data_IF_812358506704
#
_entry.id   IF_812358506704
#
_cell.length_a   1.000
_cell.length_b   1.000
_cell.length_c   1.000
_cell.angle_alpha   90.00
_cell.angle_beta   90.00
_cell.angle_gamma   90.00
#
_symmetry.space_group_name_H-M   'P 1'
#
loop_
_entity.id
_entity.type
_entity.pdbx_description
1 polymer ?
#
# COMPACT_ATOMS: atom_id res chain seq x y z
N UNK A 1 -10.75 6.07 45.16
CA UNK A 1 -10.90 6.86 44.41
C UNK A 1 -11.03 6.62 42.82
N UNK A 2 -10.57 5.89 41.83
CA UNK A 2 -10.87 5.87 40.78
C UNK A 2 -12.32 4.88 40.65
N UNK A 3 -12.35 3.91 41.36
CA UNK A 3 -13.65 2.90 41.12
C UNK A 3 -14.86 4.17 41.48
N UNK A 4 -14.98 4.77 42.53
CA UNK A 4 -15.75 6.49 42.47
C UNK A 4 -15.67 7.01 41.48
N UNK A 5 -14.85 7.82 40.67
CA UNK A 5 -14.71 8.37 39.18
C UNK A 5 -15.10 7.72 38.46
N UNK A 6 -14.99 6.36 38.10
CA UNK A 6 -15.75 5.96 36.95
C UNK A 6 -17.42 5.51 37.57
N UNK A 7 -17.54 5.57 38.67
CA UNK A 7 -19.10 5.32 38.54
C UNK A 7 -19.66 6.75 38.73
N UNK A 8 -19.15 7.53 38.75
CA UNK A 8 -19.54 8.93 38.40
C UNK A 8 -19.71 9.20 36.95
N UNK A 9 -18.49 8.70 36.50
CA UNK A 9 -18.68 9.00 35.00
C UNK A 9 -19.79 8.11 34.43
N UNK A 10 -20.04 6.80 34.80
CA UNK A 10 -21.41 5.90 34.24
C UNK A 10 -22.41 6.77 34.59
N UNK A 11 -22.56 7.35 35.92
CA UNK A 11 -24.30 8.59 36.26
C UNK A 11 -24.19 9.57 35.52
N UNK A 12 -22.86 9.92 34.95
CA UNK A 12 -23.28 12.10 34.17
C UNK A 12 -23.63 12.08 33.21
N UNK A 13 -24.55 10.79 32.17
CA UNK A 13 -24.98 10.56 30.68
C UNK A 13 -26.22 10.59 31.43
N UNK A 14 -27.04 10.09 32.72
CA UNK A 14 -27.94 9.93 33.03
C UNK A 14 -28.64 11.37 33.41
N UNK A 15 -27.98 12.01 33.95
CA UNK A 15 -28.00 13.43 35.08
C UNK A 15 -28.10 14.57 33.80
N UNK A 16 -27.16 14.38 32.59
CA UNK A 16 -27.47 15.26 32.10
C UNK A 16 -28.70 14.92 30.77
N UNK A 17 -29.94 15.87 30.70
CA UNK A 17 -30.65 15.67 30.31
C UNK A 17 -30.33 15.67 28.75
N UNK A 18 -29.64 16.71 28.26
CA UNK A 18 -29.03 16.81 26.82
C UNK A 18 -27.98 15.74 26.59
N UNK A 19 -28.60 14.99 25.69
CA UNK A 19 -27.86 13.98 24.69
C UNK A 19 -26.50 14.17 23.77
N UNK A 20 -25.67 14.18 23.37
CA UNK A 20 -24.73 14.10 22.57
C UNK A 20 -25.39 13.40 21.28
N UNK A 21 -25.53 13.61 19.86
CA UNK A 21 -25.81 12.77 19.26
C UNK A 21 -24.68 11.71 18.81
N UNK A 22 -25.61 10.60 18.31
CA UNK A 22 -24.40 9.51 18.09
C UNK A 22 -23.29 9.12 17.45
N UNK A 23 -23.48 10.47 16.38
CA UNK A 23 -22.38 10.80 15.45
C UNK A 23 -21.94 12.40 15.32
N UNK A 24 -20.77 12.72 15.33
CA UNK A 24 -19.94 13.81 15.09
C UNK A 24 -19.36 13.61 14.16
N UNK A 25 -19.22 14.72 13.14
CA UNK A 25 -17.86 14.63 12.08
C UNK A 25 -17.11 15.87 12.82
N UNK A 26 -16.03 15.48 12.58
CA UNK A 26 -14.44 16.39 12.50
C UNK A 26 -14.16 16.29 11.87
N UNK A 27 -14.13 17.04 10.58
CA UNK A 27 -13.10 16.79 9.58
C UNK A 27 -11.89 17.29 9.28
N UNK A 28 -11.60 17.76 10.31
CA UNK A 28 -10.05 17.82 10.56
C UNK A 28 -9.33 16.25 11.29
N UNK A 29 -10.16 15.22 11.56
CA UNK A 29 -9.98 13.82 11.99
C UNK A 29 -9.14 13.58 11.01
N UNK A 30 -7.72 12.86 11.13
CA UNK A 30 -6.77 12.19 10.08
C UNK A 30 -7.52 11.18 9.51
N UNK A 31 -8.30 10.40 9.96
CA UNK A 31 -9.11 8.88 9.15
C UNK A 31 -10.55 9.54 8.29
N UNK A 32 -11.04 10.63 8.56
CA UNK A 32 -12.11 11.11 7.38
C UNK A 32 -11.17 11.73 6.63
N UNK A 33 -9.69 12.20 6.83
CA UNK A 33 -9.11 12.83 5.72
C UNK A 33 -8.29 11.75 4.81
N UNK A 34 -8.14 11.12 5.66
CA UNK A 34 -7.30 9.72 4.90
C UNK A 34 -8.62 8.84 3.99
N UNK A 35 -9.38 8.83 4.30
CA UNK A 35 -10.54 8.59 3.72
C UNK A 35 -11.13 9.12 2.56
N UNK A 36 -11.53 10.82 2.64
CA UNK A 36 -11.15 11.34 1.48
C UNK A 36 -10.40 11.16 0.45
N UNK A 37 -9.05 11.11 0.82
CA UNK A 37 -8.22 11.24 -0.21
C UNK A 37 -7.93 9.99 -0.91
N UNK A 38 -7.77 8.68 -0.46
CA UNK A 38 -8.33 7.27 -0.49
C UNK A 38 -9.25 6.88 -1.65
N UNK A 39 -10.29 7.64 -1.24
CA UNK A 39 -11.72 7.59 -2.08
C UNK A 39 -11.44 8.43 -3.70
N UNK A 40 -10.83 9.33 -3.07
CA UNK A 40 -10.20 10.69 -4.45
C UNK A 40 -9.31 9.76 -5.11
N UNK A 41 -8.42 9.15 -4.79
CA UNK A 41 -7.43 8.43 -5.68
C UNK A 41 -7.95 7.18 -6.45
N UNK A 42 -9.02 6.50 -5.89
CA UNK A 42 -9.63 5.32 -6.53
C UNK A 42 -10.73 5.59 -7.48
N UNK A 43 -10.90 6.69 -7.93
CA UNK A 43 -12.01 7.66 -8.99
C UNK A 43 -10.65 8.15 -9.76
N UNK A 44 -9.36 7.89 -10.00
CA UNK A 44 -8.65 8.90 -10.89
C UNK A 44 -8.48 7.73 -11.85
N UNK A 45 -7.78 7.87 -13.25
CA UNK A 45 -8.00 7.49 -14.18
C UNK A 45 -6.88 5.92 -14.18
N UNK A 46 -6.92 5.03 -14.67
CA UNK A 46 -5.69 3.91 -14.09
C UNK A 46 -4.79 4.57 -15.80
N UNK A 47 -3.33 4.48 -15.25
CA UNK A 47 -2.17 4.81 -16.58
C UNK A 47 -1.65 3.68 -16.67
N UNK A 48 -1.04 3.58 -17.44
CA UNK A 48 -0.11 2.15 -17.73
C UNK A 48 1.51 2.45 -16.84
N UNK A 49 1.47 1.70 -16.28
CA UNK A 49 2.86 1.65 -15.06
C UNK A 49 3.69 1.91 -16.09
N UNK A 50 4.21 1.25 -17.02
CA UNK A 50 5.29 1.43 -18.01
C UNK A 50 6.17 2.71 -18.90
N UNK A 51 4.48 3.34 -19.15
CA UNK A 51 4.81 4.45 -19.71
C UNK A 51 4.33 6.09 -18.51
N UNK A 52 4.19 5.91 -17.29
CA UNK A 52 4.16 7.15 -16.67
C UNK A 52 4.90 7.76 -16.85
N UNK A 53 5.00 9.35 -17.64
CA UNK A 53 5.86 10.11 -17.63
C UNK A 53 6.52 10.79 -16.18
N UNK A 54 7.46 11.47 -16.01
CA UNK A 54 7.70 11.90 -15.42
C UNK A 54 7.20 13.22 -14.59
N UNK A 55 6.73 13.67 -13.28
CA UNK A 55 6.32 14.51 -12.93
C UNK A 55 6.49 15.18 -10.94
N UNK A 56 6.06 16.00 -10.79
CA UNK A 56 6.05 16.52 -9.86
C UNK A 56 5.09 16.37 -8.53
N UNK A 57 6.09 15.95 -7.52
CA UNK A 57 4.69 15.66 -6.01
C UNK A 57 4.77 14.77 -5.29
N UNK A 58 4.79 14.35 -4.15
CA UNK A 58 4.58 13.29 -3.34
C UNK A 58 3.24 13.23 -3.38
N UNK A 59 2.58 11.63 -2.25
CA UNK A 59 1.25 11.55 -2.20
C UNK A 59 1.10 9.64 -2.20
N UNK A 60 0.03 9.50 -2.63
CA UNK A 60 -0.33 8.10 -2.72
C UNK A 60 -0.39 7.28 -4.10
N UNK A 61 -0.12 6.15 -3.87
CA UNK A 61 -0.81 5.60 -5.25
C UNK A 61 -1.08 4.41 -4.90
N UNK A 62 -1.66 3.41 -6.02
CA UNK A 62 -2.12 2.13 -5.93
C UNK A 62 -1.82 1.03 -7.13
N UNK A 63 -1.16 0.38 -7.02
CA UNK A 63 -1.01 -0.89 -8.32
C UNK A 63 -1.79 -1.72 -8.76
N UNK A 64 -2.28 -2.12 -9.76
CA UNK A 64 -3.19 -2.86 -10.28
C UNK A 64 -2.91 -3.79 -11.27
N UNK A 65 -3.59 -5.34 -11.46
CA UNK A 65 -3.35 -6.49 -12.01
C UNK A 65 -3.89 -6.68 -13.24
N UNK A 66 -3.24 -6.72 -14.37
CA UNK A 66 -4.52 -7.60 -15.27
C UNK A 66 -3.90 -8.81 -16.49
N UNK A 67 -2.90 -9.31 -15.60
CA UNK A 67 -2.40 -10.00 -16.53
C UNK A 67 -3.15 -12.06 -16.58
N UNK A 68 -2.31 -12.99 -16.79
CA UNK A 68 -2.51 -13.70 -16.91
C UNK A 68 -1.88 -15.09 -15.44
N UNK A 69 -0.63 -14.43 -14.88
CA UNK A 69 -0.10 -15.35 -13.98
C UNK A 69 -1.27 -15.57 -12.48
N UNK A 70 -1.36 -16.69 -12.70
CA UNK A 70 -2.13 -18.36 -11.81
C UNK A 70 -2.37 -17.68 -10.43
N UNK A 71 -1.68 -17.36 -9.78
CA UNK A 71 -2.08 -17.55 -8.61
C UNK A 71 -2.62 -15.76 -8.60
N UNK A 72 -2.73 -14.69 -9.77
CA UNK A 72 -3.38 -13.39 -9.21
C UNK A 72 -4.37 -13.36 -10.25
N UNK A 73 -4.98 -14.67 -10.35
CA UNK A 73 -6.28 -14.78 -11.45
C UNK A 73 -7.94 -13.56 -10.47
N UNK A 74 -7.37 -14.11 -9.82
CA UNK A 74 -8.67 -13.58 -8.97
C UNK A 74 -8.67 -11.91 -8.43
N UNK A 75 -7.82 -11.24 -8.52
CA UNK A 75 -7.53 -9.82 -8.88
C UNK A 75 -7.72 -9.49 -10.42
N UNK A 76 -7.02 -10.04 -11.23
CA UNK A 76 -6.54 -9.69 -12.54
C UNK A 76 -7.90 -8.97 -13.13
N UNK A 77 -7.79 -7.89 -13.24
CA UNK A 77 -8.54 -6.54 -14.31
C UNK A 77 -9.35 -6.17 -13.20
N UNK A 78 -9.89 -6.44 -11.96
CA UNK A 78 -10.40 -5.68 -10.88
C UNK A 78 -10.25 -4.30 -10.52
N UNK A 79 -10.68 -3.76 -9.09
CA UNK A 79 -10.20 -2.41 -9.06
C UNK A 79 -9.90 -2.78 -7.53
N UNK A 80 -9.38 -4.38 -7.15
CA UNK A 80 -8.95 -4.28 -6.25
C UNK A 80 -6.78 -4.32 -6.58
N UNK A 81 -6.31 -3.27 -5.47
CA UNK A 81 -5.28 -2.88 -5.71
C UNK A 81 -4.03 -4.18 -5.37
N UNK A 82 -3.18 -4.67 -6.02
CA UNK A 82 -2.16 -5.80 -5.80
C UNK A 82 -1.35 -5.14 -4.92
N UNK A 83 -0.77 -4.05 -4.89
CA UNK A 83 -0.07 -2.80 -3.91
C UNK A 83 -0.87 -1.21 -3.65
N UNK A 84 -0.41 -0.85 -2.89
CA UNK A 84 -0.82 0.41 -2.26
C UNK A 84 0.43 1.00 -1.69
N UNK A 85 0.88 2.40 -1.58
CA UNK A 85 2.03 3.08 -1.17
C UNK A 85 2.23 4.34 -1.47
N UNK A 86 2.77 5.26 -0.17
CA UNK A 86 3.03 6.66 -0.37
C UNK A 86 4.29 6.86 -0.72
N UNK A 87 4.41 8.15 -1.42
CA UNK A 87 5.87 9.19 -1.51
C UNK A 87 5.82 10.07 -0.60
N UNK A 88 6.73 10.03 0.17
CA UNK A 88 6.90 11.28 1.67
C UNK A 88 7.38 12.63 0.37
N UNK A 89 7.32 13.75 0.48
CA UNK A 89 8.06 14.74 0.03
C UNK A 89 9.56 14.62 1.29
N UNK A 90 10.52 15.52 0.27
CA UNK A 90 11.95 15.43 1.30
C UNK A 90 11.43 16.45 2.53
N UNK A 91 11.29 17.10 3.01
CA UNK A 91 10.89 17.58 4.14
C UNK A 91 9.48 17.95 4.07
N UNK A 92 8.96 17.81 5.38
CA UNK A 92 8.10 18.57 5.65
C UNK A 92 7.57 19.99 4.86
N UNK A 93 7.97 20.81 5.10
CA UNK A 93 7.92 22.33 4.84
C UNK A 93 7.62 22.50 2.98
N UNK A 94 7.88 21.40 2.31
CA UNK A 94 7.57 21.48 0.65
C UNK A 94 5.86 21.32 0.95
N UNK A 95 5.62 22.13 0.39
CA UNK A 95 4.09 22.31 0.20
C UNK A 95 3.43 22.19 -0.91
N UNK A 96 3.89 22.42 -1.96
CA UNK A 96 4.22 22.23 -3.51
C UNK A 96 4.19 21.58 -4.08
N UNK A 97 3.97 20.73 -5.38
CA UNK A 97 4.41 19.97 -6.18
C UNK A 97 5.92 20.14 -6.49
N UNK A 98 5.93 21.36 -6.89
CA UNK A 98 7.83 21.59 -7.22
C UNK A 98 8.55 21.37 -6.11
N UNK A 99 8.31 22.11 -5.16
CA UNK A 99 8.85 21.68 -3.95
C UNK A 99 9.01 20.44 -3.42
N UNK A 100 8.04 19.25 -3.28
CA UNK A 100 7.99 18.01 -2.99
C UNK A 100 8.62 16.90 -4.18
N UNK A 101 9.48 17.96 -5.45
CA UNK A 101 10.08 17.30 -6.26
C UNK A 101 9.26 15.95 -6.83
N UNK A 102 10.01 15.27 -7.58
CA UNK A 102 9.06 13.93 -8.39
C UNK A 102 9.35 12.59 -7.17
N UNK A 103 8.85 13.06 -6.21
CA UNK A 103 8.99 11.61 -5.07
C UNK A 103 7.79 10.61 -5.39
N UNK A 104 7.06 10.97 -5.87
CA UNK A 104 5.75 10.21 -6.36
C UNK A 104 6.06 9.13 -7.71
N UNK A 105 6.40 9.85 -8.58
CA UNK A 105 7.01 9.28 -10.00
C UNK A 105 8.03 8.14 -9.35
N UNK A 106 9.15 8.60 -8.67
CA UNK A 106 10.11 7.88 -8.60
C UNK A 106 9.80 6.41 -8.33
N UNK A 107 9.10 6.64 -6.75
CA UNK A 107 8.15 5.22 -6.58
C UNK A 107 7.83 4.44 -7.67
N UNK A 108 7.49 5.15 -8.46
CA UNK A 108 6.20 4.44 -9.58
C UNK A 108 7.32 3.64 -10.25
N UNK A 109 8.76 4.90 -10.48
CA UNK A 109 9.31 4.12 -11.18
C UNK A 109 10.21 3.18 -11.01
N UNK A 110 10.24 2.94 -9.57
CA UNK A 110 11.57 1.55 -8.91
C UNK A 110 10.40 0.42 -8.58
N UNK A 111 9.19 0.95 -8.53
CA UNK A 111 8.18 -0.29 -8.50
C UNK A 111 8.39 -0.79 -10.37
N UNK A 112 7.96 0.06 -11.21
CA UNK A 112 8.32 -0.53 -13.14
C UNK A 112 9.66 -1.21 -13.04
N UNK A 113 10.80 -0.63 -12.50
CA UNK A 113 12.35 -1.56 -12.53
C UNK A 113 11.95 -2.42 -11.88
N UNK A 114 11.59 -3.26 -10.69
CA UNK A 114 11.05 -4.32 -9.93
C UNK A 114 10.24 -5.09 -10.46
N UNK A 115 9.53 -4.78 -11.12
CA UNK A 115 8.46 -5.27 -12.34
C UNK A 115 9.20 -6.12 -13.08
N UNK A 116 9.63 -5.04 -14.07
CA UNK A 116 10.60 -5.36 -15.15
C UNK A 116 11.92 -6.67 -14.79
N UNK A 117 12.16 -6.44 -14.24
CA UNK A 117 13.02 -7.13 -13.52
C UNK A 117 12.98 -8.93 -13.44
N UNK A 118 11.48 -8.64 -12.77
CA UNK A 118 10.89 -10.21 -12.58
C UNK A 118 11.05 -11.08 -13.66
N UNK A 119 11.15 -12.36 -14.06
CA UNK A 119 11.34 -13.51 -14.79
C UNK A 119 10.13 -13.41 -15.47
N UNK A 120 9.09 -13.48 -14.42
CA UNK A 120 8.03 -14.38 -14.62
C UNK A 120 6.49 -13.38 -14.59
N UNK A 121 7.23 -11.76 -14.54
CA UNK A 121 5.87 -10.17 -14.85
C UNK A 121 5.89 -10.08 -15.96
N UNK A 122 5.34 -9.59 -16.58
CA UNK A 122 5.22 -8.98 -17.58
C UNK A 122 4.55 -7.20 -17.48
N UNK A 123 5.52 -6.36 -17.40
CA UNK A 123 5.08 -4.72 -16.86
C UNK A 123 3.99 -4.21 -17.66
N UNK A 124 3.88 -4.53 -19.31
CA UNK A 124 2.71 -4.09 -19.75
C UNK A 124 1.05 -4.55 -19.23
N UNK A 125 1.17 -5.55 -17.84
CA UNK A 125 0.33 -6.42 -16.89
C UNK A 125 0.11 -5.00 -16.24
N UNK A 126 0.72 -4.44 -15.67
CA UNK A 126 0.53 -3.60 -14.67
C UNK A 126 0.11 -1.86 -15.28
N UNK A 127 -1.27 -1.69 -14.42
CA UNK A 127 -1.70 -0.08 -14.36
C UNK A 127 -1.48 0.19 -12.93
N UNK A 128 -1.35 1.56 -13.08
CA UNK A 128 -1.53 2.66 -11.65
C UNK A 128 -2.42 3.31 -11.89
N UNK A 129 -2.71 4.35 -10.49
CA UNK A 129 -3.42 5.43 -10.09
C UNK A 129 -2.84 6.42 -8.92
N UNK A 130 -2.25 7.42 -9.35
CA UNK A 130 -2.25 8.10 -8.52
C UNK A 130 -2.29 9.49 -8.29
N UNK A 131 -2.50 9.75 -7.00
CA UNK A 131 -2.74 11.45 -6.44
C UNK A 131 -1.82 11.93 -5.73
N UNK A 132 -1.13 13.16 -6.27
CA UNK A 132 -0.55 14.03 -5.45
C UNK A 132 -1.43 14.83 -4.47
N UNK A 133 -0.62 15.05 -3.01
CA UNK A 133 -1.40 14.86 -1.97
C UNK A 133 -0.44 16.31 -1.03
N UNK A 134 -0.64 17.62 -0.71
CA UNK A 134 -0.17 18.19 0.58
C UNK A 134 0.11 17.55 1.15
N UNK A 135 1.79 17.72 1.97
CA UNK A 135 2.89 17.07 3.01
C UNK A 135 2.10 16.97 3.76
N UNK A 136 1.92 15.55 4.63
CA UNK A 136 1.66 14.91 5.66
C UNK A 136 0.16 13.91 6.03
N UNK A 137 0.01 13.88 4.70
CA UNK A 137 -1.49 13.10 4.90
C UNK A 137 -1.86 12.34 4.21
N UNK A 138 -0.73 11.57 3.19
CA UNK A 138 -0.61 10.61 2.36
C UNK A 138 -0.38 9.24 3.18
N UNK A 139 -0.14 9.66 4.76
CA UNK A 139 0.08 8.40 5.78
C UNK A 139 -1.16 7.86 6.20
N UNK A 140 -2.16 8.85 6.22
CA UNK A 140 -3.51 8.11 6.48
C UNK A 140 -4.00 7.55 5.31
N UNK A 141 -3.80 8.09 4.28
CA UNK A 141 -4.68 7.49 3.17
C UNK A 141 -3.43 6.18 3.00
N UNK A 142 -2.70 5.97 3.15
CA UNK A 142 -2.13 4.55 2.72
C UNK A 142 -2.49 3.39 3.76
N UNK A 143 -2.66 4.13 5.28
CA UNK A 143 -3.08 3.00 6.07
C UNK A 143 -4.50 2.76 5.79
N UNK A 144 -5.77 3.75 5.32
CA UNK A 144 -6.93 3.57 5.23
C UNK A 144 -7.14 2.50 3.67
N UNK A 145 -5.94 2.45 2.72
CA UNK A 145 -6.29 1.62 1.92
C UNK A 145 -5.85 0.58 2.30
N UNK A 146 -4.33 0.19 2.78
CA UNK A 146 -3.89 -0.98 3.30
C UNK A 146 -5.42 -1.56 4.26
N UNK A 147 -5.62 -1.15 4.99
CA UNK A 147 -7.22 -1.52 5.70
C UNK A 147 -7.80 -2.00 5.08
N UNK A 148 -8.83 -1.34 4.00
CA UNK A 148 -9.55 -1.68 2.88
C UNK A 148 -8.98 -2.95 2.20
N UNK A 149 -8.23 -2.48 1.45
CA UNK A 149 -8.31 -3.86 0.57
C UNK A 149 -7.38 -5.14 0.75
N UNK A 150 -5.87 -5.06 1.95
CA UNK A 150 -5.08 -5.90 2.33
C UNK A 150 -4.25 -6.37 1.56
N UNK A 151 -3.89 -5.45 0.56
CA UNK A 151 -3.40 -5.82 -0.51
C UNK A 151 -1.75 -6.84 -1.14
N UNK A 152 -2.17 -8.14 -1.77
CA UNK A 152 -1.08 -8.98 -1.07
C UNK A 152 0.63 -8.80 -1.28
N UNK A 153 0.49 -7.51 -2.12
CA UNK A 153 2.30 -7.35 -1.79
C UNK A 153 2.72 -6.24 -0.98
N UNK A 154 1.33 -5.43 0.02
CA UNK A 154 1.88 -5.15 1.15
C UNK A 154 2.72 -6.28 2.15
N UNK A 155 2.69 -5.20 3.50
CA UNK A 155 3.94 -5.78 4.33
C UNK A 155 2.70 -6.59 5.28
N UNK A 156 1.76 -5.56 5.27
CA UNK A 156 0.55 -5.84 6.43
C UNK A 156 -0.49 -7.25 5.79
N UNK A 157 -0.46 -7.33 4.70
CA UNK A 157 -1.06 -9.21 4.43
C UNK A 157 0.26 -10.30 4.70
N UNK A 158 1.11 -9.91 4.98
CA UNK A 158 2.00 -11.06 5.15
C UNK A 158 2.52 -11.99 4.53
N UNK A 159 1.73 -11.79 3.32
CA UNK A 159 1.93 -13.32 2.23
C UNK A 159 3.14 -12.97 0.96
N UNK A 160 2.87 -12.11 0.20
CA UNK A 160 3.82 -11.39 -0.79
C UNK A 160 4.50 -10.37 -0.50
N UNK A 161 4.83 -10.02 0.25
CA UNK A 161 5.50 -8.65 0.87
C UNK A 161 7.28 -8.65 0.25
N UNK A 162 7.81 -7.57 0.37
CA UNK A 162 9.10 -7.52 -0.03
C UNK A 162 9.10 -6.35 -1.32
N UNK A 163 8.16 -6.47 -2.21
CA UNK A 163 7.98 -6.05 -3.59
C UNK A 163 8.62 -4.12 -3.30
N UNK A 164 7.88 -3.33 -2.03
CA UNK A 164 8.81 -1.99 -1.64
C UNK A 164 9.74 -1.68 -1.27
N UNK A 165 10.88 -2.93 -1.02
CA UNK A 165 12.35 -3.11 -1.08
C UNK A 165 12.76 -2.48 -2.18
N UNK A 166 13.68 -1.58 -2.10
CA UNK A 166 14.29 -1.33 -3.98
C UNK A 166 15.73 -0.95 -3.66
N UNK A 167 16.34 -1.65 -3.39
CA UNK A 167 18.15 -1.70 -3.17
C UNK A 167 18.32 -1.20 -2.31
N UNK A 168 17.90 -0.80 -0.95
CA UNK A 168 18.92 -0.67 0.03
C UNK A 168 20.01 -1.16 0.52
N UNK A 169 20.61 -0.29 0.97
CA UNK A 169 22.25 -0.46 1.34
C UNK A 169 22.43 -2.17 1.82
N UNK A 170 22.91 -3.14 0.59
CA UNK A 170 23.35 -4.52 0.88
C UNK A 170 23.65 -4.85 2.50
N UNK A 171 24.83 -4.05 2.77
CA UNK A 171 25.25 -4.23 4.49
C UNK A 171 24.47 -4.60 5.51
N UNK A 172 23.49 -3.75 5.72
CA UNK A 172 22.16 -3.31 6.51
C UNK A 172 21.33 -4.61 6.35
N UNK A 173 21.03 -5.24 5.50
CA UNK A 173 19.52 -6.41 5.03
C UNK A 173 19.77 -7.82 5.77
N UNK A 174 19.32 -7.98 6.19
CA UNK A 174 19.15 -9.22 6.67
C UNK A 174 19.11 -9.90 5.39
N UNK A 175 19.90 -10.81 4.77
CA UNK A 175 20.51 -11.57 3.40
C UNK A 175 19.27 -12.49 3.09
N UNK A 176 17.71 -12.49 3.49
CA UNK A 176 17.16 -13.68 3.22
C UNK A 176 16.42 -12.77 2.10
N UNK A 177 16.15 -13.62 0.90
CA UNK A 177 14.75 -13.26 0.25
C UNK A 177 13.07 -12.99 0.60
N UNK A 178 12.45 -12.03 0.07
CA UNK A 178 11.70 -11.73 0.49
C UNK A 178 10.62 -12.97 -0.13
N UNK A 179 9.38 -13.28 0.45
CA UNK A 179 8.04 -13.93 -0.38
C UNK A 179 8.08 -13.25 -2.17
N UNK A 180 8.06 -12.37 -2.22
CA UNK A 180 7.96 -11.12 -3.44
C UNK A 180 9.05 -11.93 -4.15
N UNK A 181 10.58 -11.93 -3.88
CA UNK A 181 11.79 -12.09 -4.59
C UNK A 181 11.91 -13.60 -4.97
N UNK A 182 10.95 -14.78 -3.95
CA UNK A 182 11.01 -15.86 -3.84
C UNK A 182 9.88 -16.16 -5.41
N UNK A 183 8.97 -16.19 -5.16
CA UNK A 183 7.75 -15.77 -6.28
C UNK A 183 8.20 -15.72 -7.75
N UNK A 184 8.51 -14.40 -7.63
CA UNK A 184 9.41 -13.25 -8.21
C UNK A 184 10.44 -13.14 -9.04
N UNK A 185 11.97 -14.13 -9.11
CA UNK A 185 13.04 -13.65 -9.33
C UNK A 185 13.47 -13.01 -10.22
N UNK A 186 14.69 -12.58 -9.81
CA UNK A 186 15.21 -11.54 -11.53
C UNK A 186 15.98 -10.04 -10.72
N UNK A 187 15.52 -9.37 -9.29
CA UNK A 187 16.29 -8.44 -9.04
C UNK A 187 17.71 -8.96 -8.46
N UNK A 188 18.28 -8.16 -9.04
CA UNK A 188 19.67 -8.52 -8.79
C UNK A 188 20.40 -8.67 -7.35
N UNK A 189 19.86 -7.64 -6.70
CA UNK A 189 20.43 -7.67 -5.26
C UNK A 189 19.42 -8.54 -4.47
N UNK A 190 18.57 -9.43 -5.04
CA UNK A 190 17.70 -10.54 -4.16
C UNK A 190 18.59 -12.05 -4.62
N UNK A 191 19.26 -11.83 -5.79
CA UNK A 191 19.56 -13.36 -5.94
C UNK A 191 21.54 -13.00 -6.18
N UNK A 192 21.86 -12.53 -5.15
CA UNK A 192 23.34 -12.70 -4.38
C UNK A 192 23.62 -14.07 -3.67
N UNK A 193 24.41 -14.05 -4.49
CA UNK A 193 25.46 -15.55 -3.68
C UNK A 193 25.73 -15.33 -2.02
N UNK A 194 24.75 -16.07 -1.30
CA UNK A 194 24.89 -16.01 0.35
C UNK A 194 23.46 -15.47 0.71
N UNK A 195 22.97 -15.15 -0.28
CA UNK A 195 21.38 -14.46 0.41
C UNK A 195 20.33 -15.84 0.52
N UNK A 196 19.91 -16.02 1.90
CA UNK A 196 19.33 -16.93 2.53
C UNK A 196 18.49 -17.07 1.88
N UNK A 197 17.52 -18.14 1.06
CA UNK A 197 16.28 -18.75 0.73
C UNK A 197 14.96 -18.38 1.93
N UNK A 198 13.76 -17.77 1.42
CA UNK A 198 12.70 -17.61 2.10
C UNK A 198 12.70 -18.85 2.70
N UNK A 199 11.44 -19.04 4.23
CA UNK A 199 11.58 -20.16 4.66
C UNK A 199 9.68 -20.97 3.26
N UNK A 200 9.29 -20.44 3.32
CA UNK A 200 7.78 -20.62 2.25
C UNK A 200 8.85 -21.46 1.14
N UNK A 201 7.92 -22.38 0.28
CA UNK A 201 8.38 -22.49 -1.76
C UNK A 201 7.19 -21.53 -2.27
N UNK A 202 7.39 -21.65 -3.39
CA UNK A 202 7.10 -21.18 -4.23
C UNK A 202 5.32 -21.42 -4.11
N UNK A 203 5.20 -22.55 -4.21
CA UNK A 203 3.61 -23.57 -3.91
C UNK A 203 2.93 -23.26 -2.75
N UNK A 204 3.61 -23.06 -1.61
CA UNK A 204 3.06 -22.63 -0.02
C UNK A 204 2.74 -20.53 -0.10
N UNK A 205 3.43 -20.32 -0.77
CA UNK A 205 3.17 -18.74 -1.40
C UNK A 205 1.85 -18.76 -1.81
N UNK A 206 1.79 -19.42 -2.88
CA UNK A 206 0.71 -19.36 -4.15
C UNK A 206 -0.59 -19.95 -3.31
N UNK A 207 -0.33 -21.02 -2.03
CA UNK A 207 -1.42 -21.66 -1.54
C UNK A 207 -1.96 -20.11 -0.70
N UNK A 208 -1.20 -19.78 0.22
CA UNK A 208 -1.45 -18.34 1.01
C UNK A 208 -1.98 -17.51 -0.14
N UNK A 209 -1.74 -17.24 -1.16
CA UNK A 209 -2.45 -15.62 -1.89
C UNK A 209 -3.64 -16.74 -1.88
N UNK A 210 -4.09 -17.87 -2.66
CA UNK A 210 -5.36 -18.10 -2.71
C UNK A 210 -6.01 -18.63 -1.50
N UNK A 211 -5.76 -18.73 -0.27
CA UNK A 211 -6.29 -18.44 0.79
C UNK A 211 -6.76 -17.51 1.09
N UNK A 212 -5.98 -16.03 1.11
CA UNK A 212 -6.42 -15.18 1.15
C UNK A 212 -7.81 -14.17 0.15
N UNK A 213 -7.26 -14.64 -0.96
CA UNK A 213 -8.98 -14.16 -1.77
C UNK A 213 -9.78 -14.84 -1.61
N UNK A 214 -9.68 -16.12 -1.34
CA UNK A 214 -11.33 -16.89 -0.52
C UNK A 214 -11.91 -15.99 0.46
N UNK A 215 -10.91 -15.70 2.01
CA UNK A 215 -11.51 -15.03 2.59
C UNK A 215 -11.79 -13.48 2.39
N UNK A 216 -11.16 -12.35 1.17
CA UNK A 216 -11.26 -11.57 0.69
C UNK A 216 -11.32 -11.37 -0.66
N UNK A 217 -12.55 -11.56 -1.07
CA UNK A 217 -12.78 -11.80 -2.82
C UNK A 217 -12.71 -10.13 -3.23
N UNK A 218 -11.97 -10.44 -4.21
CA UNK A 218 -11.30 -8.84 -5.02
C UNK A 218 -12.93 -8.25 -5.11
N UNK A 219 -13.15 -6.73 -5.32
CA UNK A 219 -13.73 -5.75 -5.31
C UNK A 219 -13.50 -5.77 -6.96
N UNK A 220 -15.38 -5.86 -7.62
CA UNK A 220 -15.53 -5.91 -8.89
C UNK A 220 -15.07 -4.32 -9.45
#
# INVERSE_FOLDING_TARGET
>A
IEKTIESLQRLLPHLDPIKLPPHVLDPSDPDVEGKLIAETLLVQERHALETVHKFYGSGVYAIYYSGGFDAYKPISGSNTPIYVGKADPATHAAVTPIQQGTKLWSRLNDHRKSITAASNLDISEFDCRYLVVKSAWQGTAETYLIERFLPIWNNEAGICYGFGKHGDDPETRSNARSPWDTLHPGRKWATKEGNRPYHLSIKQIKEQIAGHFLQRPPQA
#
